data_IF_052937385668
#
_entry.id   IF_052937385668
#
_cell.length_a   1.000
_cell.length_b   1.000
_cell.length_c   1.000
_cell.angle_alpha   90.00
_cell.angle_beta   90.00
_cell.angle_gamma   90.00
#
_symmetry.space_group_name_H-M   'P 1'
#
loop_
_entity.id
_entity.type
_entity.pdbx_description
1 polymer ?
#
# COMPACT_ATOMS: atom_id res chain seq x y z
N UNK A 1 -0.34 16.08 21.69
CA UNK A 1 -1.25 16.67 21.28
C UNK A 1 -1.13 18.16 20.59
N UNK A 2 -0.83 18.05 18.64
CA UNK A 2 -0.72 19.35 18.88
C UNK A 2 -2.01 19.73 17.90
N UNK A 3 -2.73 20.73 19.30
CA UNK A 3 -3.52 21.47 19.14
C UNK A 3 -3.75 22.85 19.28
N UNK A 4 -3.23 23.05 17.95
CA UNK A 4 -2.61 24.82 17.40
C UNK A 4 -3.86 25.30 16.71
N UNK A 5 -4.25 26.68 17.51
CA UNK A 5 -5.52 27.24 16.92
C UNK A 5 -4.74 28.66 15.55
N UNK A 6 -3.90 27.83 14.93
CA UNK A 6 -3.07 28.33 13.81
C UNK A 6 -4.25 28.49 12.48
N UNK A 7 -4.22 29.35 12.13
CA UNK A 7 -4.42 29.35 10.59
C UNK A 7 -3.72 29.02 9.35
N UNK A 8 -3.38 27.53 9.53
CA UNK A 8 -2.57 26.63 8.94
C UNK A 8 -3.92 26.18 7.78
N UNK A 9 -3.27 25.93 6.90
CA UNK A 9 -4.01 25.43 5.57
C UNK A 9 -4.26 23.91 5.98
N UNK A 10 -4.94 22.79 5.77
CA UNK A 10 -5.19 21.54 6.64
C UNK A 10 -4.06 20.90 5.44
N UNK A 11 -3.45 20.12 5.96
CA UNK A 11 -2.12 19.18 5.67
C UNK A 11 -2.26 17.60 5.23
N UNK A 12 -2.13 17.16 4.46
CA UNK A 12 -2.04 15.64 4.32
C UNK A 12 -0.51 15.21 4.42
N UNK A 13 -0.12 14.16 5.59
CA UNK A 13 1.43 14.28 5.68
C UNK A 13 0.99 12.77 5.07
N UNK A 14 1.94 12.01 4.54
CA UNK A 14 2.02 10.25 4.44
C UNK A 14 3.92 10.12 4.99
N UNK A 15 3.29 9.63 5.92
CA UNK A 15 5.24 9.16 6.57
C UNK A 15 5.39 8.17 6.29
N UNK A 16 6.97 8.00 5.75
CA UNK A 16 7.06 6.77 5.78
C UNK A 16 7.35 5.91 6.93
N UNK A 17 7.73 4.18 6.95
CA UNK A 17 7.70 3.61 8.50
C UNK A 17 8.85 4.39 8.79
N UNK A 18 8.99 3.94 10.48
CA UNK A 18 9.88 4.55 11.51
C UNK A 18 11.40 3.65 11.06
N UNK A 19 11.41 2.51 11.19
CA UNK A 19 12.24 1.25 10.54
C UNK A 19 11.76 0.95 9.43
N UNK A 20 13.05 0.82 8.12
CA UNK A 20 12.89 0.05 7.11
C UNK A 20 12.93 -1.62 7.30
N UNK A 21 11.67 -2.19 6.33
CA UNK A 21 12.23 -3.61 6.07
C UNK A 21 13.98 -3.73 5.80
N UNK A 22 14.25 -4.75 6.24
CA UNK A 22 15.89 -5.56 5.65
C UNK A 22 15.21 -6.02 4.50
N UNK A 23 15.64 -5.33 3.17
CA UNK A 23 16.16 -5.87 2.01
C UNK A 23 17.30 -6.88 1.86
N UNK A 24 17.19 -7.69 0.79
CA UNK A 24 18.74 -8.37 0.53
C UNK A 24 19.25 -7.64 -0.26
N UNK A 25 21.03 -7.30 0.30
CA UNK A 25 22.02 -6.92 -0.33
C UNK A 25 21.96 -6.65 -1.49
N UNK A 26 21.56 -7.54 -2.59
CA UNK A 26 21.14 -7.90 -3.72
C UNK A 26 20.33 -7.19 -4.62
N UNK A 27 18.93 -7.17 -3.59
CA UNK A 27 17.97 -5.96 -4.28
C UNK A 27 18.01 -4.33 -3.88
N UNK A 28 19.12 -4.78 -3.15
CA UNK A 28 19.09 -2.68 -2.95
C UNK A 28 19.97 -1.52 -4.09
N UNK A 29 20.30 -3.07 -4.90
CA UNK A 29 21.36 -2.59 -6.25
C UNK A 29 20.20 -2.00 -7.17
N UNK A 30 19.31 -3.26 -6.95
CA UNK A 30 17.65 -2.67 -7.95
C UNK A 30 16.72 -2.18 -7.60
N UNK A 31 16.93 -1.10 -6.04
CA UNK A 31 16.32 0.12 -5.85
C UNK A 31 16.79 1.12 -6.71
N UNK A 32 16.05 1.91 -7.57
CA UNK A 32 16.41 2.70 -8.86
C UNK A 32 16.92 3.88 -7.85
N UNK A 33 16.45 4.37 -6.69
CA UNK A 33 16.81 5.37 -5.66
C UNK A 33 15.62 5.70 -4.63
N UNK A 34 16.34 5.50 -3.49
CA UNK A 34 15.37 6.19 -2.09
C UNK A 34 14.98 5.00 -1.20
N UNK A 35 14.29 5.27 -0.06
CA UNK A 35 13.43 4.15 0.66
C UNK A 35 12.24 3.45 -0.34
N UNK A 36 11.95 1.84 0.31
CA UNK A 36 11.28 1.23 0.13
C UNK A 36 9.72 1.76 -0.76
N UNK A 37 9.50 2.63 0.52
CA UNK A 37 8.29 3.61 0.78
C UNK A 37 8.06 4.43 0.09
N UNK A 38 9.57 4.90 -0.66
CA UNK A 38 9.03 6.30 -1.99
C UNK A 38 9.47 5.06 -2.77
N UNK A 39 10.08 4.13 -3.18
CA UNK A 39 9.39 2.86 -4.00
C UNK A 39 7.96 2.73 -4.45
N UNK A 40 7.40 2.60 -3.51
CA UNK A 40 5.81 2.21 -3.36
C UNK A 40 5.05 3.29 -3.77
N UNK A 41 5.05 4.48 -3.46
CA UNK A 41 4.86 5.65 -4.22
C UNK A 41 5.03 5.86 -5.53
N UNK A 42 5.94 5.21 -6.10
CA UNK A 42 6.42 5.59 -7.62
C UNK A 42 6.22 4.53 -8.44
N UNK A 43 6.50 3.26 -7.82
CA UNK A 43 5.92 2.43 -9.06
C UNK A 43 5.76 0.99 -8.13
N UNK A 44 4.61 0.89 -7.74
CA UNK A 44 4.34 -0.13 -6.71
C UNK A 44 3.84 -1.45 -6.87
N UNK A 45 3.76 -1.97 -8.18
CA UNK A 45 3.79 -3.43 -8.35
C UNK A 45 5.46 -3.74 -8.38
N UNK A 46 6.10 -3.05 -9.26
CA UNK A 46 7.82 -2.73 -8.88
C UNK A 46 8.11 -2.94 -7.48
N UNK A 47 7.88 -2.27 -6.59
CA UNK A 47 7.77 -2.42 -5.24
C UNK A 47 7.54 -3.67 -4.77
N UNK A 48 6.44 -3.99 -4.40
CA UNK A 48 6.08 -5.64 -4.49
C UNK A 48 6.98 -6.74 -4.59
N UNK A 49 7.30 -6.48 -5.87
CA UNK A 49 8.15 -7.77 -6.52
C UNK A 49 9.34 -7.40 -6.26
N UNK A 50 10.07 -6.65 -5.88
CA UNK A 50 11.57 -6.21 -5.01
C UNK A 50 11.05 -6.92 -3.92
N UNK A 51 10.40 -6.44 -3.22
CA UNK A 51 9.67 -6.93 -1.60
C UNK A 51 9.57 -8.46 -1.51
N UNK A 52 9.07 -8.81 -2.54
CA UNK A 52 9.00 -10.54 -2.69
C UNK A 52 10.59 -11.30 -2.75
N UNK A 53 11.63 -10.36 -3.49
CA UNK A 53 13.15 -10.77 -3.77
C UNK A 53 12.73 -11.56 -4.92
N UNK A 54 11.63 -11.78 -6.05
CA UNK A 54 11.45 -11.94 -7.27
C UNK A 54 12.39 -10.68 -8.27
N UNK A 55 13.31 -11.28 -9.25
CA UNK A 55 13.46 -10.84 -9.91
C UNK A 55 12.33 -10.48 -10.88
N UNK A 56 12.63 -9.41 -11.95
CA UNK A 56 11.63 -9.39 -12.57
C UNK A 56 11.74 -9.63 -14.45
N UNK A 57 13.10 -10.23 -14.22
CA UNK A 57 13.04 -11.60 -15.48
C UNK A 57 12.11 -12.79 -15.22
N UNK A 58 12.22 -13.19 -14.11
CA UNK A 58 11.79 -14.51 -13.95
C UNK A 58 10.16 -14.48 -13.91
N UNK A 59 9.58 -13.21 -13.67
CA UNK A 59 8.23 -12.96 -13.81
C UNK A 59 7.55 -13.05 -15.49
N UNK A 60 6.65 -14.14 -15.40
CA UNK A 60 6.11 -13.65 -16.80
C UNK A 60 5.38 -12.81 -17.27
N UNK A 61 5.33 -11.93 -18.45
CA UNK A 61 4.70 -10.57 -18.81
C UNK A 61 3.40 -10.69 -18.38
N UNK A 62 2.63 -11.64 -18.63
CA UNK A 62 0.89 -12.11 -18.52
C UNK A 62 0.70 -11.83 -17.11
N UNK A 63 1.73 -12.85 -16.35
CA UNK A 63 1.24 -12.73 -14.75
C UNK A 63 1.43 -11.10 -14.58
N UNK A 64 2.33 -10.38 -14.95
CA UNK A 64 2.58 -8.90 -14.23
C UNK A 64 1.53 -8.35 -14.46
N UNK A 65 1.31 -7.88 -15.70
CA UNK A 65 0.16 -7.35 -16.49
C UNK A 65 -1.06 -7.91 -16.06
N UNK A 66 -1.32 -9.09 -15.88
CA UNK A 66 -2.62 -9.26 -14.87
C UNK A 66 -2.70 -8.98 -13.26
N UNK A 67 -0.92 -8.66 -12.72
CA UNK A 67 -1.24 -8.12 -11.33
C UNK A 67 -1.30 -6.67 -11.53
N UNK A 68 -1.19 -5.52 -12.61
CA UNK A 68 -1.14 -4.54 -12.78
C UNK A 68 -2.91 -4.03 -12.58
N UNK A 69 -3.27 -4.58 -13.61
CA UNK A 69 -5.01 -4.36 -13.61
C UNK A 69 -5.44 -4.74 -12.51
N UNK A 70 -5.17 -5.79 -11.72
CA UNK A 70 -5.43 -5.81 -10.66
C UNK A 70 -5.20 -4.97 -9.54
N UNK A 71 -4.19 -4.48 -9.45
CA UNK A 71 -3.76 -3.14 -8.46
C UNK A 71 -4.52 -2.06 -9.31
N UNK A 72 -4.68 -1.73 -10.13
CA UNK A 72 -5.42 -0.84 -10.97
C UNK A 72 -7.05 -0.55 -10.95
N UNK A 73 -7.85 -1.95 -10.72
CA UNK A 73 -9.25 -1.88 -10.15
C UNK A 73 -9.45 -1.63 -9.20
N UNK A 74 -8.39 -2.41 -8.15
CA UNK A 74 -8.57 -2.12 -6.35
C UNK A 74 -8.24 -0.68 -6.26
N UNK A 75 -7.45 -0.24 -6.66
CA UNK A 75 -6.80 1.64 -6.47
C UNK A 75 -8.22 2.10 -7.14
N UNK A 76 -8.54 2.24 -7.95
CA UNK A 76 -9.95 3.10 -8.34
C UNK A 76 -11.27 2.44 -7.24
N UNK A 77 -11.57 1.13 -7.02
CA UNK A 77 -12.57 1.06 -5.76
C UNK A 77 -11.87 1.29 -4.95
N UNK A 78 -10.85 1.66 -3.96
CA UNK A 78 -10.79 2.35 -2.74
C UNK A 78 -10.75 3.91 -2.95
N UNK A 79 -10.90 4.74 -4.59
CA UNK A 79 -10.52 6.03 -4.06
C UNK A 79 -12.40 6.35 -4.29
N UNK A 80 -13.34 5.44 -5.01
CA UNK A 80 -14.74 5.44 -4.96
C UNK A 80 -15.03 5.22 -3.52
N UNK A 81 -14.53 4.38 -2.58
CA UNK A 81 -15.26 4.16 -1.11
C UNK A 81 -14.83 5.24 -0.54
N UNK A 82 -13.59 6.18 -0.44
CA UNK A 82 -12.66 7.28 0.13
C UNK A 82 -14.19 7.94 -0.22
N UNK A 83 -14.32 8.34 -1.42
CA UNK A 83 -14.76 9.58 -1.86
C UNK A 83 -16.28 9.32 -1.40
N UNK A 84 -16.87 8.57 -1.13
CA UNK A 84 -18.07 8.13 -0.67
C UNK A 84 -18.35 8.10 1.06
N UNK A 85 -16.87 8.57 1.75
CA UNK A 85 -16.91 7.89 3.67
C UNK A 85 -17.35 9.31 3.79
N UNK A 86 -18.24 9.35 4.76
CA UNK A 86 -18.91 10.14 5.59
C UNK A 86 -18.10 11.21 6.10
N UNK A 87 -16.95 10.46 6.48
CA UNK A 87 -16.11 11.24 7.76
C UNK A 87 -14.88 11.50 7.02
N UNK A 88 -14.44 11.25 5.89
CA UNK A 88 -13.39 11.51 5.37
C UNK A 88 -13.18 13.19 5.39
N UNK A 89 -11.73 13.74 5.98
CA UNK A 89 -11.48 14.43 6.26
C UNK A 89 -11.35 15.81 5.22
N UNK A 90 -11.72 16.86 5.04
CA UNK A 90 -11.58 17.48 3.73
C UNK A 90 -9.78 17.96 2.58
N UNK A 91 -8.81 17.52 3.58
CA UNK A 91 -7.54 17.22 2.93
C UNK A 91 -7.46 15.88 1.76
N UNK A 92 -8.38 14.99 2.49
CA UNK A 92 -8.42 13.94 1.71
C UNK A 92 -9.58 13.93 0.06
N UNK A 93 -10.20 14.85 1.09
CA UNK A 93 -11.10 15.35 -0.47
C UNK A 93 -10.92 16.05 -1.70
N UNK A 94 -9.89 16.87 -0.84
CA UNK A 94 -9.24 17.98 -2.35
C UNK A 94 -7.77 16.58 -2.96
N UNK A 95 -7.34 15.98 -2.29
CA UNK A 95 -6.34 15.12 -2.86
C UNK A 95 -7.56 14.27 -4.08
N UNK A 96 -8.08 13.79 -3.43
CA UNK A 96 -8.89 13.17 -4.22
C UNK A 96 -9.55 13.50 -5.64
N UNK A 97 -9.44 15.10 -5.35
CA UNK A 97 -9.96 15.71 -6.50
C UNK A 97 -8.96 15.87 -7.56
N UNK A 98 -7.69 15.86 -7.05
CA UNK A 98 -6.50 15.65 -8.50
C UNK A 98 -6.27 14.19 -8.43
N UNK A 99 -5.81 14.01 -10.34
CA UNK A 99 -5.83 12.69 -9.99
C UNK A 99 -4.13 12.08 -10.19
N UNK A 100 -3.19 13.24 -9.76
CA UNK A 100 -2.11 13.07 -9.29
C UNK A 100 -1.55 12.58 -8.00
N UNK A 101 -2.32 13.53 -7.62
CA UNK A 101 -2.48 13.08 -5.76
C UNK A 101 -3.02 12.12 -5.64
N UNK A 102 -3.90 12.09 -5.81
CA UNK A 102 -5.38 10.76 -5.71
C UNK A 102 -4.67 9.61 -6.23
N UNK A 103 -3.65 9.88 -7.14
CA UNK A 103 -3.04 8.33 -7.53
C UNK A 103 -1.77 8.29 -6.95
N UNK A 104 -0.84 8.82 -5.90
CA UNK A 104 -0.38 8.96 -4.62
C UNK A 104 -0.96 8.61 -3.60
N UNK A 105 -2.18 9.01 -3.09
CA UNK A 105 -2.91 8.54 -2.23
C UNK A 105 -2.80 6.98 -2.00
N UNK A 106 -3.52 6.48 -3.30
CA UNK A 106 -3.98 5.26 -3.70
C UNK A 106 -2.83 4.30 -3.31
N UNK A 107 -1.59 4.89 -4.17
CA UNK A 107 0.08 4.07 -4.04
C UNK A 107 0.34 3.70 -2.67
N UNK A 108 0.15 4.74 -1.62
CA UNK A 108 0.57 5.43 -0.26
C UNK A 108 -0.87 4.04 0.60
N UNK A 109 -1.93 3.86 -0.02
CA UNK A 109 -2.83 2.84 0.77
C UNK A 109 -2.54 1.12 0.40
N UNK A 110 -1.99 0.99 -0.79
CA UNK A 110 -1.97 0.19 -1.29
C UNK A 110 0.39 -0.19 -0.52
N UNK A 111 0.77 0.57 -0.51
CA UNK A 111 1.96 0.22 0.71
C UNK A 111 1.90 0.05 2.05
N UNK A 112 0.92 0.42 2.15
CA UNK A 112 0.69 0.02 3.60
C UNK A 112 0.12 -1.36 3.95
N UNK A 113 -0.92 -1.42 3.08
CA UNK A 113 -1.30 -2.63 3.49
C UNK A 113 -0.45 -3.92 3.37
N UNK A 114 0.44 -4.04 2.16
CA UNK A 114 1.66 -4.62 1.85
C UNK A 114 2.06 -5.03 2.96
N UNK A 115 3.27 -3.05 3.61
CA UNK A 115 4.36 -3.72 4.60
C UNK A 115 3.51 -4.31 5.80
N UNK A 116 2.46 -3.69 5.97
CA UNK A 116 1.46 -4.12 7.63
C UNK A 116 1.24 -5.63 7.16
N UNK A 117 0.74 -6.30 6.18
CA UNK A 117 0.02 -7.75 6.23
C UNK A 117 1.97 -8.73 5.93
N UNK A 118 2.68 -8.05 5.71
CA UNK A 118 3.80 -8.56 5.16
C UNK A 118 4.58 -9.30 6.20
N UNK A 119 5.00 -11.36 6.57
CA UNK A 119 5.60 -11.80 8.02
C UNK A 119 6.32 -11.38 8.52
N UNK A 120 7.09 -10.46 7.96
CA UNK A 120 8.43 -10.23 8.66
C UNK A 120 8.70 -8.34 9.48
N UNK A 121 6.67 -8.14 8.77
CA UNK A 121 6.66 -6.57 10.10
C UNK A 121 5.25 -6.92 10.37
N UNK A 122 4.83 -8.40 10.90
CA UNK A 122 3.54 -8.82 11.37
C UNK A 122 3.68 -8.23 12.71
N UNK A 123 2.29 -7.72 12.94
CA UNK A 123 2.20 -6.70 14.65
C UNK A 123 3.07 -5.46 14.74
N UNK A 124 4.08 -5.06 14.07
CA UNK A 124 4.93 -4.22 14.41
C UNK A 124 5.02 -3.09 13.56
N UNK A 125 4.14 -1.93 14.47
CA UNK A 125 3.58 -0.86 13.62
C UNK A 125 4.85 -0.03 13.43
N UNK A 126 6.29 -0.04 13.69
CA UNK A 126 7.17 0.55 13.32
C UNK A 126 7.42 0.04 11.17
N UNK A 127 7.26 -0.24 11.06
CA UNK A 127 7.49 -0.85 9.56
C UNK A 127 6.24 -0.71 8.91
N UNK A 128 5.10 0.13 9.55
CA UNK A 128 4.22 0.47 8.65
C UNK A 128 3.92 1.90 8.82
N UNK A 129 3.48 2.47 7.28
CA UNK A 129 3.53 4.34 6.99
C UNK A 129 2.50 4.40 7.38
N UNK A 130 2.26 5.36 8.20
CA UNK A 130 1.30 6.55 8.38
C UNK A 130 0.61 7.52 8.07
N UNK A 131 -0.69 7.61 8.56
CA UNK A 131 -0.47 9.14 7.44
C UNK A 131 -1.65 10.46 8.11
N UNK A 132 -1.30 11.52 8.12
CA UNK A 132 -2.27 12.63 9.29
C UNK A 132 -2.67 13.15 8.05
N UNK A 133 -4.54 13.60 8.18
CA UNK A 133 -5.03 13.15 8.92
C UNK A 133 -5.46 11.83 9.00
N UNK A 134 -5.70 11.11 9.81
CA UNK A 134 -5.81 9.08 9.61
C UNK A 134 -6.82 8.75 8.27
N UNK A 135 -6.80 8.17 7.52
CA UNK A 135 -7.65 7.60 6.60
C UNK A 135 -8.69 7.11 6.92
N UNK A 136 -10.01 7.10 6.42
CA UNK A 136 -11.50 6.11 6.72
C UNK A 136 -11.20 4.73 7.08
N UNK A 137 -11.19 3.48 7.76
CA UNK A 137 -11.75 2.07 8.04
C UNK A 137 -11.46 1.58 6.37
N UNK A 138 -12.07 2.18 5.67
CA UNK A 138 -12.69 1.54 4.54
C UNK A 138 -11.33 1.14 3.86
N UNK A 139 -10.11 1.76 3.78
CA UNK A 139 -9.23 1.50 3.21
C UNK A 139 -7.68 1.48 4.36
N UNK A 140 -8.39 0.89 5.53
CA UNK A 140 -7.48 0.21 6.72
C UNK A 140 -6.41 -0.80 6.02
N UNK A 141 -5.51 -1.11 6.59
CA UNK A 141 -4.60 -2.23 6.33
C UNK A 141 -5.32 -3.91 6.62
N UNK A 142 -6.12 -3.63 7.32
CA UNK A 142 -6.68 -4.72 7.75
C UNK A 142 -8.28 -4.93 7.59
N UNK A 143 -8.71 -4.01 6.42
CA UNK A 143 -9.97 -3.66 5.61
C UNK A 143 -10.31 -5.17 4.95
N UNK A 144 -11.35 -5.52 4.16
CA UNK A 144 -11.37 -6.65 3.79
C UNK A 144 -11.02 -6.33 1.94
N UNK A 145 -11.52 -5.18 2.26
CA UNK A 145 -10.71 -4.92 0.18
C UNK A 145 -8.97 -4.79 -0.21
N UNK A 146 -8.48 -4.28 1.27
CA UNK A 146 -6.85 -4.32 1.23
C UNK A 146 -6.05 -6.00 1.47
N UNK A 147 -7.03 -7.23 2.20
CA UNK A 147 -6.74 -7.77 2.53
C UNK A 147 -6.67 -8.53 1.28
N UNK A 148 -7.61 -8.58 0.52
CA UNK A 148 -8.33 -9.32 -0.76
C UNK A 148 -7.75 -9.30 -1.90
N UNK A 149 -7.40 -7.79 -2.30
CA UNK A 149 -5.68 -7.56 -3.29
C UNK A 149 -4.44 -7.55 -2.77
N UNK A 150 -4.03 -8.04 -1.67
CA UNK A 150 -2.75 -8.50 -1.06
C UNK A 150 -3.04 -9.88 -1.44
N UNK A 151 -3.89 -10.80 -1.25
CA UNK A 151 -4.18 -11.93 -1.27
C UNK A 151 -3.98 -12.64 -2.38
N UNK A 152 -4.65 -11.66 -3.31
CA UNK A 152 -4.76 -12.13 -4.25
C UNK A 152 -3.32 -11.84 -5.32
N UNK A 153 -2.59 -10.81 -5.08
CA UNK A 153 -1.59 -11.12 -5.33
C UNK A 153 -0.18 -11.55 -5.11
N UNK A 154 -0.54 -12.13 -3.35
CA UNK A 154 0.64 -12.67 -3.44
C UNK A 154 0.19 -14.22 -3.90
N UNK A 155 -0.98 -14.29 -4.32
CA UNK A 155 -1.44 -15.80 -5.18
C UNK A 155 -0.89 -15.35 -6.59
N UNK A 156 -0.58 -14.57 -7.13
CA UNK A 156 -0.14 -14.02 -8.62
C UNK A 156 1.07 -14.55 -8.79
N UNK A 157 1.69 -14.09 -7.84
CA UNK A 157 3.40 -14.22 -7.90
C UNK A 157 3.99 -15.37 -6.73
N UNK A 158 2.97 -16.44 -6.52
CA UNK A 158 3.42 -17.49 -5.90
C UNK A 158 3.85 -17.42 -4.45
N UNK A 159 3.56 -16.30 -3.63
CA UNK A 159 4.05 -15.66 -2.51
C UNK A 159 3.25 -15.65 -1.69
N UNK A 160 2.34 -16.53 -1.46
CA UNK A 160 1.43 -16.07 -0.36
C UNK A 160 2.32 -16.40 1.49
N UNK A 161 2.72 -17.56 1.36
CA UNK A 161 3.73 -17.82 2.35
C UNK A 161 4.25 -16.26 3.15
N UNK A 162 4.57 -15.72 2.38
CA UNK A 162 5.04 -14.32 2.74
C UNK A 162 4.07 -12.89 3.35
N UNK A 163 3.04 -13.79 3.33
CA UNK A 163 1.95 -12.43 4.19
C UNK A 163 1.18 -13.68 4.72
N UNK A 164 0.93 -12.79 5.84
CA UNK A 164 -0.10 -13.00 7.57
C UNK A 164 -1.34 -13.18 6.89
N UNK A 165 -2.08 -13.56 5.68
CA UNK A 165 -3.39 -13.93 5.56
C UNK A 165 -4.43 -14.20 6.26
N UNK A 166 -6.01 -13.74 6.37
CA UNK A 166 -6.59 -14.63 7.46
C UNK A 166 -7.13 -15.51 6.45
N UNK A 167 -7.26 -16.95 6.94
CA UNK A 167 -7.23 -18.51 6.15
C UNK A 167 -8.48 -18.18 5.69
N UNK A 168 -8.86 -18.74 4.02
CA UNK A 168 -10.74 -18.01 3.09
C UNK A 168 -10.68 -20.08 4.06
N UNK A 169 -11.24 -19.91 5.21
CA UNK A 169 -12.28 -20.93 4.92
C UNK A 169 -13.26 -21.17 4.04
N UNK A 170 -12.83 -21.80 2.90
CA UNK A 170 -14.09 -22.10 2.17
C UNK A 170 -14.50 -23.77 2.99
N UNK A 171 -15.78 -22.76 2.87
CA UNK A 171 -17.05 -23.93 3.87
C UNK A 171 -16.83 -24.83 2.76
N UNK A 172 -16.75 -26.12 2.80
CA UNK A 172 -17.22 -27.42 1.99
C UNK A 172 -18.79 -26.98 1.21
#
# INVERSE_FOLDING_TARGET
>A
ALSGSEKGEPIGMLLSPAISLPLPAADLSRQHSGSLFTSFLTAPLQSLVLLLGLNGFDIEKDLYSKAEKLLQSSSNEWGSLLAASDNLDPVWSQILCDPFLRRLLLRFVFCRAVLFLYAQSSNKIEFVPECMPPLPEVVSPVSSTCHALVAQLADIFGATDRFILPVTTHLP
#
